data_IF_000895591720
#
_entry.id   IF_000895591720
#
_cell.length_a   1.000
_cell.length_b   1.000
_cell.length_c   1.000
_cell.angle_alpha   90.00
_cell.angle_beta   90.00
_cell.angle_gamma   90.00
#
_symmetry.space_group_name_H-M   'P 1'
#
loop_
_entity.id
_entity.type
_entity.pdbx_description
1 polymer ?
#
# COMPACT_ATOMS: atom_id res chain seq x y z
N UNK A 1 18.38 14.88 -4.98
CA UNK A 1 17.02 14.48 -4.62
C UNK A 1 17.24 12.66 -4.62
N UNK A 2 18.16 12.52 -5.90
CA UNK A 2 18.13 10.44 -5.68
C UNK A 2 18.67 10.41 -4.19
N UNK A 3 19.78 11.46 -3.71
CA UNK A 3 19.88 10.83 -2.31
C UNK A 3 18.85 10.63 -1.36
N UNK A 4 18.09 11.13 -1.49
CA UNK A 4 16.83 11.56 -0.23
C UNK A 4 16.05 10.56 -0.28
N UNK A 5 15.48 9.71 -1.72
CA UNK A 5 14.97 8.84 -1.98
C UNK A 5 15.67 7.25 -1.65
N UNK A 6 16.82 7.40 -2.04
CA UNK A 6 17.58 6.10 -1.47
C UNK A 6 17.88 5.99 0.03
N UNK A 7 18.29 7.02 0.45
CA UNK A 7 17.95 7.11 2.26
C UNK A 7 16.77 6.36 2.90
N UNK A 8 15.40 7.54 2.16
CA UNK A 8 14.26 6.92 2.16
C UNK A 8 13.71 5.34 2.16
N UNK A 9 14.43 4.63 1.27
CA UNK A 9 14.12 3.29 0.54
C UNK A 9 15.20 2.33 1.66
N UNK A 10 16.40 2.52 2.35
CA UNK A 10 16.76 1.92 3.27
C UNK A 10 16.06 2.11 4.68
N UNK A 11 15.59 3.42 5.12
CA UNK A 11 15.11 3.27 6.14
C UNK A 11 13.82 2.71 6.05
N UNK A 12 13.16 2.55 5.06
CA UNK A 12 11.75 1.44 4.78
C UNK A 12 12.09 -0.07 5.06
N UNK A 13 13.05 -0.19 4.14
CA UNK A 13 13.87 -1.76 4.37
C UNK A 13 13.89 -2.44 5.56
N UNK A 14 15.21 -0.99 6.51
CA UNK A 14 15.26 -1.42 8.02
C UNK A 14 13.79 -1.78 8.67
N UNK A 15 12.93 -1.19 8.38
CA UNK A 15 11.51 -1.46 9.02
C UNK A 15 11.29 -2.72 8.78
N UNK A 16 11.33 -3.12 7.66
CA UNK A 16 10.60 -4.36 7.32
C UNK A 16 11.06 -5.77 7.49
N UNK A 17 13.05 -5.24 7.80
CA UNK A 17 13.77 -6.55 8.08
C UNK A 17 13.59 -6.66 9.52
N UNK A 18 13.42 -5.60 10.40
CA UNK A 18 12.84 -5.35 11.81
C UNK A 18 11.62 -5.88 12.24
N UNK A 19 10.72 -6.24 11.22
CA UNK A 19 9.23 -7.03 10.96
C UNK A 19 8.68 -6.09 12.17
N UNK A 20 8.80 -4.76 11.97
CA UNK A 20 7.96 -3.83 12.72
C UNK A 20 6.77 -3.32 11.84
N UNK A 21 5.38 -3.49 12.30
CA UNK A 21 4.10 -3.24 11.72
C UNK A 21 3.83 -1.87 10.58
N UNK A 22 3.95 -1.72 9.75
CA UNK A 22 4.08 -0.91 8.63
C UNK A 22 2.92 -0.83 7.47
N UNK A 23 2.43 0.66 7.71
CA UNK A 23 1.00 0.99 6.97
C UNK A 23 1.35 2.26 6.53
N UNK A 24 1.76 2.28 4.79
CA UNK A 24 2.28 3.35 4.02
C UNK A 24 0.87 3.95 3.16
N UNK A 25 0.54 5.06 2.96
CA UNK A 25 -0.35 5.95 2.44
C UNK A 25 0.19 6.81 1.56
N UNK A 26 -0.43 6.52 0.24
CA UNK A 26 0.05 7.80 -0.65
C UNK A 26 1.40 7.50 -1.50
N UNK A 27 2.25 8.42 -0.66
CA UNK A 27 3.67 7.99 -1.03
C UNK A 27 3.97 6.76 -0.75
N UNK A 28 3.41 6.56 0.36
CA UNK A 28 3.79 5.27 1.42
C UNK A 28 3.88 4.03 0.82
N UNK A 29 3.06 3.91 -0.25
CA UNK A 29 1.99 2.89 -0.92
C UNK A 29 3.39 2.64 -2.24
N UNK A 30 3.75 3.79 -2.58
CA UNK A 30 5.69 3.89 -3.36
C UNK A 30 6.45 3.26 -3.20
N UNK A 31 6.78 3.94 -1.55
CA UNK A 31 7.96 3.50 -1.04
C UNK A 31 7.62 1.96 -0.38
N UNK A 32 6.54 1.31 0.16
CA UNK A 32 6.90 -0.29 0.52
C UNK A 32 6.84 -0.64 -1.12
N UNK A 33 6.02 -0.26 -2.51
CA UNK A 33 6.26 -1.24 -3.46
C UNK A 33 7.85 -1.24 -3.82
N UNK A 34 8.82 -0.32 -3.12
CA UNK A 34 9.95 -0.16 -3.93
C UNK A 34 10.97 -1.33 -3.01
N UNK A 35 10.42 -0.85 -1.39
CA UNK A 35 11.57 -1.63 -0.63
C UNK A 35 11.19 -3.45 -0.98
N UNK A 36 10.32 -3.21 -0.96
CA UNK A 36 9.82 -5.00 -1.73
C UNK A 36 10.31 -5.47 -3.11
N UNK A 37 10.76 -4.22 -3.65
CA UNK A 37 11.47 -4.96 -4.77
C UNK A 37 10.66 -4.39 -6.48
N UNK A 38 9.17 -3.60 -6.00
CA UNK A 38 8.73 -3.33 -7.48
C UNK A 38 8.97 -1.97 -8.14
N UNK A 39 8.51 -1.90 -9.30
CA UNK A 39 9.12 -0.93 -9.73
C UNK A 39 7.75 0.02 -9.89
N UNK A 40 7.99 1.60 -10.23
CA UNK A 40 6.29 2.16 -10.68
C UNK A 40 6.88 2.84 -11.79
N UNK A 41 5.71 3.22 -12.13
CA UNK A 41 5.89 3.79 -13.61
C UNK A 41 4.62 5.47 -13.69
N UNK A 42 4.95 5.90 -13.91
CA UNK A 42 4.09 7.77 -14.15
C UNK A 42 2.88 7.24 -15.14
N UNK A 43 1.42 7.87 -14.53
CA UNK A 43 0.96 7.43 -15.00
C UNK A 43 -0.34 8.76 -16.20
N UNK A 44 -0.43 8.20 -17.16
CA UNK A 44 -0.36 9.47 -18.42
C UNK A 44 -1.08 10.52 -17.97
N UNK A 45 -2.41 10.46 -17.09
CA UNK A 45 -3.11 11.63 -16.67
C UNK A 45 -3.31 12.04 -15.23
N UNK A 46 -2.57 10.92 -14.28
CA UNK A 46 -2.52 10.84 -12.87
C UNK A 46 -3.95 10.91 -12.21
N UNK A 47 -3.95 10.55 -11.21
CA UNK A 47 -5.24 9.77 -10.62
C UNK A 47 -5.02 11.37 -8.93
N UNK A 48 -6.40 12.37 -9.72
CA UNK A 48 -6.59 13.68 -8.71
C UNK A 48 -7.90 13.45 -8.54
N UNK A 49 -8.42 13.74 -7.78
CA UNK A 49 -9.83 14.18 -7.10
C UNK A 49 -10.29 13.33 -6.14
N UNK A 50 -11.61 13.56 -5.77
CA UNK A 50 -12.26 12.47 -4.57
C UNK A 50 -12.88 11.41 -5.10
N UNK A 51 -13.66 11.26 -6.30
CA UNK A 51 -14.94 10.47 -7.02
C UNK A 51 -13.51 9.67 -7.44
N UNK A 52 -13.11 8.73 -6.95
CA UNK A 52 -12.03 7.33 -7.59
C UNK A 52 -12.31 6.20 -7.00
N UNK A 53 -13.10 5.54 -7.71
CA UNK A 53 -13.47 3.97 -7.41
C UNK A 53 -12.31 3.10 -7.42
N UNK A 54 -11.90 2.28 -5.76
CA UNK A 54 -11.30 1.17 -5.61
C UNK A 54 -11.65 0.29 -5.30
N UNK A 55 -11.20 -0.92 -5.70
CA UNK A 55 -11.81 -2.01 -5.09
C UNK A 55 -11.09 -2.67 -4.12
N UNK A 56 -11.60 -3.15 -3.03
CA UNK A 56 -10.71 -3.66 -2.06
C UNK A 56 -11.14 -5.11 -2.26
N UNK A 57 -9.90 -5.81 -2.69
CA UNK A 57 -10.19 -7.16 -3.74
C UNK A 57 -10.43 -8.24 -1.48
N UNK A 58 -9.75 -7.58 -0.64
CA UNK A 58 -10.00 -8.90 0.04
C UNK A 58 -12.02 -8.54 1.18
N UNK A 59 -12.28 -7.66 0.64
CA UNK A 59 -13.65 -7.37 0.76
C UNK A 59 -14.89 -7.67 -0.24
N UNK A 60 -14.45 -7.65 -1.14
CA UNK A 60 -15.22 -7.64 -2.15
C UNK A 60 -15.44 -5.87 -2.37
N UNK A 61 -15.38 -4.95 -1.51
CA UNK A 61 -16.12 -3.62 -1.68
C UNK A 61 -15.38 -2.77 -2.93
N UNK A 62 -16.53 -2.00 -3.20
CA UNK A 62 -16.21 -0.68 -3.96
C UNK A 62 -16.02 0.79 -3.09
N UNK A 63 -14.49 1.15 -2.73
CA UNK A 63 -14.71 2.49 -2.25
C UNK A 63 -14.59 3.62 -2.92
N UNK A 64 -14.99 4.99 -2.70
CA UNK A 64 -14.91 6.10 -3.53
C UNK A 64 -13.86 6.71 -2.50
N UNK A 65 -12.72 7.00 -3.01
CA UNK A 65 -11.40 7.46 -2.48
C UNK A 65 -11.25 8.54 -2.91
N UNK A 66 -10.39 9.38 -2.32
CA UNK A 66 -9.41 10.94 -2.56
C UNK A 66 -8.24 10.52 -3.05
N UNK A 67 -7.31 10.69 -4.32
CA UNK A 67 -6.17 10.82 -5.28
C UNK A 67 -5.43 12.13 -5.33
N UNK A 68 -4.06 11.65 -5.43
CA UNK A 68 -3.53 13.10 -5.65
C UNK A 68 -1.82 12.40 -6.01
N UNK A 69 -1.98 11.61 -6.94
CA UNK A 69 -0.63 10.73 -7.11
C UNK A 69 -0.43 10.85 -8.97
N UNK A 70 0.45 10.77 -9.50
CA UNK A 70 0.95 10.28 -10.82
C UNK A 70 1.96 9.69 -10.80
N UNK A 71 1.81 8.62 -9.67
CA UNK A 71 3.27 7.51 -10.03
C UNK A 71 2.01 6.10 -9.70
N UNK A 72 2.26 4.89 -9.85
CA UNK A 72 1.98 3.96 -9.26
C UNK A 72 2.97 3.06 -9.36
N UNK A 73 2.54 1.93 -8.53
CA UNK A 73 3.37 0.98 -8.82
C UNK A 73 2.62 -0.18 -9.44
N UNK A 74 4.32 -0.78 -10.32
CA UNK A 74 4.24 -2.01 -11.25
C UNK A 74 3.47 -3.44 -10.75
N UNK A 75 2.33 -3.86 -10.45
CA UNK A 75 3.05 -5.54 -9.65
C UNK A 75 1.45 -6.52 -10.54
N UNK A 76 1.30 -7.61 -10.65
CA UNK A 76 0.27 -8.05 -10.82
C UNK A 76 -1.14 -8.16 -10.34
N UNK A 77 -1.83 -8.04 -10.85
CA UNK A 77 -3.34 -7.75 -10.24
C UNK A 77 -3.80 -8.80 -9.18
N UNK A 78 -3.56 -10.10 -10.36
CA UNK A 78 -4.16 -11.33 -9.58
C UNK A 78 -3.26 -11.74 -9.29
N UNK A 79 -3.74 -13.14 -7.71
CA UNK A 79 -3.09 -13.60 -7.38
C UNK A 79 -1.39 -12.90 -6.11
N UNK A 80 -0.72 -13.81 -5.49
CA UNK A 80 0.28 -13.85 -4.30
C UNK A 80 0.93 -13.42 -5.56
N UNK A 81 2.48 -12.94 -5.34
CA UNK A 81 3.34 -13.08 -6.18
C UNK A 81 4.72 -12.95 -4.80
N UNK A 82 5.76 -13.54 -5.41
CA UNK A 82 7.35 -13.00 -4.35
C UNK A 82 7.98 -11.61 -4.32
N UNK A 83 8.61 -11.38 -2.93
CA UNK A 83 8.78 -9.99 -3.14
C UNK A 83 10.01 -10.07 -3.71
N UNK A 84 10.41 -9.38 -5.24
CA UNK A 84 12.15 -9.34 -5.31
C UNK A 84 13.28 -9.17 -4.67
N UNK A 85 12.94 -8.81 -3.31
CA UNK A 85 13.88 -8.50 -1.96
C UNK A 85 13.54 -9.30 -1.12
N UNK A 86 13.11 -10.69 -1.57
CA UNK A 86 12.88 -11.56 -0.45
C UNK A 86 11.98 -11.56 0.62
N UNK A 87 11.15 -10.51 0.37
CA UNK A 87 10.51 -10.50 2.11
C UNK A 87 8.79 -11.07 1.44
N UNK A 88 9.00 -12.54 1.12
CA UNK A 88 7.87 -13.32 1.08
C UNK A 88 7.03 -12.78 0.21
N UNK A 89 5.65 -13.20 0.40
CA UNK A 89 4.60 -13.46 -0.60
C UNK A 89 4.01 -12.09 -0.16
N UNK A 90 3.54 -11.38 -1.57
CA UNK A 90 3.11 -9.87 -1.56
C UNK A 90 1.33 -10.13 -2.83
N UNK A 91 0.77 -9.38 -2.30
CA UNK A 91 -0.38 -8.96 -3.15
C UNK A 91 -1.45 -7.89 -3.18
N UNK A 92 -1.56 -7.20 -4.73
CA UNK A 92 -2.43 -6.35 -4.61
C UNK A 92 -3.53 -6.32 -3.92
N UNK A 93 -3.90 -5.47 -2.90
CA UNK A 93 -5.14 -5.53 -2.29
C UNK A 93 -6.05 -4.58 -2.41
N UNK A 94 -5.58 -3.85 -3.26
CA UNK A 94 -6.91 -2.60 -3.77
C UNK A 94 -6.53 -2.33 -5.47
N UNK A 95 -7.41 -2.24 -6.10
CA UNK A 95 -6.69 -2.08 -7.21
C UNK A 95 -8.11 -1.13 -7.70
N UNK A 96 -7.74 0.14 -8.67
CA UNK A 96 -8.50 1.63 -9.30
C UNK A 96 -9.32 0.63 -10.59
N UNK A 97 -10.77 0.78 -9.94
CA UNK A 97 -11.52 0.73 -11.27
C UNK A 97 -11.82 1.26 -12.59
N UNK A 98 -11.41 2.71 -12.60
CA UNK A 98 -11.20 3.03 -14.15
C UNK A 98 -10.33 2.51 -14.95
N UNK A 99 -8.79 2.74 -14.77
CA UNK A 99 -7.60 2.05 -15.57
C UNK A 99 -7.15 0.99 -14.53
N UNK A 100 -7.23 0.02 -13.76
CA UNK A 100 -6.61 -1.40 -13.05
C UNK A 100 -5.16 -1.14 -12.95
N UNK A 101 -5.11 0.57 -12.28
CA UNK A 101 -3.91 0.73 -11.74
C UNK A 101 -4.13 0.11 -10.13
N UNK A 102 -2.68 -0.61 -9.94
CA UNK A 102 -2.66 -0.67 -8.29
C UNK A 102 -2.73 0.39 -7.20
N UNK A 103 -3.27 0.00 -6.49
CA UNK A 103 -3.94 1.21 -5.49
C UNK A 103 -3.93 0.40 -4.09
N UNK A 104 -3.49 -0.35 -3.96
CA UNK A 104 -3.06 -1.14 -2.79
C UNK A 104 -1.83 -2.01 -2.67
N UNK A 105 -0.95 -2.71 -1.69
CA UNK A 105 -0.35 -3.69 -1.68
C UNK A 105 -0.80 -4.37 -0.45
N UNK A 106 -0.53 -5.41 -0.29
CA UNK A 106 -0.62 -6.16 1.22
C UNK A 106 0.66 -7.45 1.14
N UNK A 107 1.43 -7.22 2.02
CA UNK A 107 2.30 -8.34 2.24
C UNK A 107 2.19 -9.21 3.38
N UNK A 108 2.06 -10.95 2.73
CA UNK A 108 1.62 -11.77 3.89
C UNK A 108 2.47 -12.90 4.61
N UNK A 109 3.64 -12.23 4.42
CA UNK A 109 4.69 -13.03 5.40
C UNK A 109 5.01 -11.73 6.82
N UNK A 110 4.91 -10.60 6.48
CA UNK A 110 5.71 -9.74 7.41
C UNK A 110 4.50 -8.66 7.35
N UNK A 111 4.07 -7.76 8.87
CA UNK A 111 3.14 -6.64 8.68
C UNK A 111 3.51 -5.77 7.71
N UNK A 112 2.72 -5.50 6.75
CA UNK A 112 2.95 -4.44 6.06
C UNK A 112 2.10 -4.31 4.47
N UNK A 113 1.14 -3.54 5.12
CA UNK A 113 0.47 -3.33 3.92
C UNK A 113 0.53 -1.71 3.53
N UNK A 114 -0.37 -0.77 2.41
CA UNK A 114 -0.06 0.62 1.78
C UNK A 114 -1.71 0.25 0.86
N UNK A 115 -2.22 1.95 0.76
CA UNK A 115 -3.19 2.28 -0.14
C UNK A 115 -2.64 3.43 -0.69
N UNK A 116 -2.64 3.86 -1.81
CA UNK A 116 -2.24 5.05 -2.93
C UNK A 116 -3.08 6.04 -1.99
N UNK A 117 -4.36 6.01 -2.07
CA UNK A 117 -5.08 6.92 -1.40
C UNK A 117 -5.33 7.40 -0.29
N UNK A 118 -5.77 8.81 -0.02
CA UNK A 118 -5.87 8.95 1.04
C UNK A 118 -6.92 8.62 1.84
N UNK A 119 -6.61 7.89 2.69
CA UNK A 119 -8.12 7.14 3.49
C UNK A 119 -8.45 8.09 4.59
N UNK A 120 -8.11 8.99 5.28
CA UNK A 120 -8.67 10.25 6.46
C UNK A 120 -9.62 11.01 5.22
N UNK A 121 -9.35 11.10 3.78
CA UNK A 121 -9.88 12.17 3.04
C UNK A 121 -11.28 11.31 2.26
N UNK A 122 -11.46 10.03 2.98
CA UNK A 122 -12.32 9.49 2.28
C UNK A 122 -14.01 10.02 2.15
N UNK A 123 -14.92 9.45 1.13
CA UNK A 123 -15.90 10.76 1.02
C UNK A 123 -17.07 10.03 2.14
N UNK A 124 -16.82 8.71 2.93
CA UNK A 124 -17.78 8.30 3.28
C UNK A 124 -17.55 8.49 5.00
N UNK A 125 -18.67 8.30 6.10
CA UNK A 125 -18.15 7.73 7.53
C UNK A 125 -17.44 6.60 7.84
N UNK A 126 -18.03 5.60 6.70
CA UNK A 126 -17.03 4.85 7.46
C UNK A 126 -16.40 4.04 6.54
N UNK A 127 -15.76 4.70 5.29
CA UNK A 127 -14.91 3.69 4.67
C UNK A 127 -13.19 3.64 4.74
N UNK A 128 -12.99 4.31 5.14
CA UNK A 128 -11.35 4.36 5.51
C UNK A 128 -10.97 3.37 6.79
N UNK A 129 -11.92 3.75 8.08
CA UNK A 129 -11.56 3.64 9.50
C UNK A 129 -10.92 1.74 9.15
N UNK A 130 -11.78 1.01 8.89
CA UNK A 130 -11.29 -0.45 8.65
C UNK A 130 -9.33 -0.48 8.41
N UNK A 131 -9.17 -0.15 7.94
CA UNK A 131 -7.54 0.50 7.41
C UNK A 131 -6.67 0.68 9.10
N UNK A 132 -7.43 1.54 9.52
CA UNK A 132 -6.51 1.88 10.90
C UNK A 132 -6.80 0.80 11.56
N UNK A 133 -7.72 0.82 12.16
CA UNK A 133 -8.41 -0.91 12.77
C UNK A 133 -7.26 -1.72 12.61
N UNK A 134 -7.10 -2.16 11.17
CA UNK A 134 -6.16 -2.91 10.47
C UNK A 134 -4.64 -3.05 11.11
N UNK A 135 -4.49 -1.95 11.21
CA UNK A 135 -3.07 -1.21 11.39
C UNK A 135 -2.59 -1.62 13.08
N UNK A 136 -3.87 -1.23 13.13
CA UNK A 136 -4.16 -1.33 14.87
C UNK A 136 -3.54 -2.57 15.27
N UNK A 137 -4.62 -3.24 14.67
CA UNK A 137 -4.36 -4.86 15.17
C UNK A 137 -3.13 -5.99 15.21
N UNK A 138 -2.36 -4.88 14.07
CA UNK A 138 -1.15 -5.50 13.44
C UNK A 138 -0.39 -4.95 14.66
N UNK A 139 -0.08 -3.64 15.20
CA UNK A 139 0.77 -3.50 16.29
C UNK A 139 0.67 -4.20 17.28
N UNK A 140 -1.09 -4.65 17.71
CA UNK A 140 -1.07 -5.28 19.11
C UNK A 140 -0.98 -6.47 19.02
N UNK A 141 -0.65 -7.43 17.83
CA UNK A 141 -0.12 -8.82 17.39
C UNK A 141 1.38 -9.07 17.75
N UNK A 142 1.86 -7.71 17.02
CA UNK A 142 3.46 -7.32 17.03
C UNK A 142 4.03 -7.45 18.14
N UNK A 143 3.09 -6.94 19.60
CA UNK A 143 3.66 -6.30 20.77
C UNK A 143 3.50 -7.78 21.31
N UNK A 144 2.78 -8.62 21.28
CA UNK A 144 2.49 -10.11 21.68
C UNK A 144 3.80 -11.07 21.36
N UNK A 145 3.87 -11.02 20.06
CA UNK A 145 5.03 -11.63 19.24
C UNK A 145 6.35 -11.38 19.88
N UNK A 146 6.56 -9.97 20.42
CA UNK A 146 7.90 -9.23 20.90
C UNK A 146 8.68 -9.99 22.15
N UNK A 147 7.44 -10.66 22.93
CA UNK A 147 7.64 -11.45 24.46
C UNK A 147 8.47 -12.77 24.35
#
# INVERSE_FOLDING_TARGET
RKESSAASDVYKRQVLDDGLPFFGICFGNQLLGRALGLGTYKLPFGHRGINQPVLDKSTGRVEITAHNHGFAVEAPLEGSFDSPHGYGKVEVSHVGLNDNVVEGLRALDIPAFSVQYHPEAAAGPHDANYLFDRFRDMVIASKKDAK
#
